data_IF_553335055900
#
_entry.id   IF_553335055900
#
_cell.length_a   1.000
_cell.length_b   1.000
_cell.length_c   1.000
_cell.angle_alpha   90.00
_cell.angle_beta   90.00
_cell.angle_gamma   90.00
#
_symmetry.space_group_name_H-M   'P 1'
#
loop_
_entity.id
_entity.type
_entity.pdbx_description
1 polymer ?
#
# COMPACT_ATOMS: atom_id res chain seq x y z
N UNK A 1 6.27 0.37 28.47
CA UNK A 1 5.30 -0.16 27.75
C UNK A 1 5.88 -1.50 27.82
N UNK A 2 7.32 -1.50 27.30
CA UNK A 2 7.71 -3.22 27.35
C UNK A 2 7.33 -4.46 28.86
N UNK A 3 7.87 -3.77 29.80
CA UNK A 3 7.64 -3.58 31.16
C UNK A 3 6.31 -4.39 31.44
N UNK A 4 4.94 -3.72 30.87
CA UNK A 4 3.35 -3.50 30.88
C UNK A 4 3.27 -5.34 30.05
N UNK A 5 3.49 -4.72 29.10
CA UNK A 5 3.83 -6.02 27.66
C UNK A 5 4.30 -7.43 28.31
N UNK A 6 5.53 -7.46 29.00
CA UNK A 6 6.35 -8.55 29.78
C UNK A 6 5.38 -8.99 30.60
N UNK A 7 4.68 -8.33 31.76
CA UNK A 7 3.96 -8.74 32.95
C UNK A 7 2.40 -9.50 32.34
N UNK A 8 1.93 -8.77 31.19
CA UNK A 8 0.39 -9.13 30.88
C UNK A 8 0.44 -10.27 29.55
N UNK A 9 1.40 -10.89 29.23
CA UNK A 9 1.93 -11.52 28.25
C UNK A 9 1.65 -13.01 28.74
N UNK A 10 1.36 -13.13 29.98
CA UNK A 10 1.46 -14.47 30.50
C UNK A 10 -0.15 -14.89 30.69
N UNK A 11 -0.85 -13.34 30.54
CA UNK A 11 -2.71 -13.85 30.79
C UNK A 11 -3.34 -13.60 29.62
N UNK A 12 -2.23 -12.95 28.76
CA UNK A 12 -3.28 -12.65 27.38
C UNK A 12 -2.16 -12.94 26.11
N UNK A 13 -1.66 -13.86 25.03
CA UNK A 13 -0.64 -13.80 24.21
C UNK A 13 -0.99 -13.43 23.08
N UNK A 14 -2.38 -13.03 22.80
CA UNK A 14 -2.55 -12.02 22.06
C UNK A 14 -2.90 -10.52 21.61
N UNK A 15 -1.87 -9.88 22.73
CA UNK A 15 -1.67 -9.14 23.08
C UNK A 15 -0.97 -8.05 21.65
N UNK A 16 -0.92 -7.38 21.21
CA UNK A 16 -0.39 -6.57 20.90
C UNK A 16 -0.22 -4.99 21.27
N UNK A 17 1.36 -4.42 21.27
CA UNK A 17 1.45 -3.28 21.44
C UNK A 17 1.53 -1.96 20.36
N UNK A 18 0.15 -1.71 20.11
CA UNK A 18 -0.36 -1.07 18.72
C UNK A 18 0.27 0.49 18.68
N UNK A 19 0.69 0.94 19.25
CA UNK A 19 1.19 2.33 19.60
C UNK A 19 2.06 2.77 20.64
N UNK A 20 3.24 3.38 20.86
CA UNK A 20 4.46 4.20 21.99
C UNK A 20 4.52 5.60 21.63
N UNK A 21 3.55 6.62 22.04
CA UNK A 21 4.27 7.81 21.92
C UNK A 21 4.94 8.59 23.10
N UNK A 22 6.14 9.13 22.50
CA UNK A 22 6.33 10.34 24.16
C UNK A 22 5.44 11.47 24.20
N UNK A 23 4.93 11.32 25.34
CA UNK A 23 3.85 12.47 26.12
C UNK A 23 4.98 13.67 26.33
N UNK A 24 5.45 13.30 27.15
CA UNK A 24 6.09 14.40 28.09
C UNK A 24 7.59 13.57 28.52
N UNK A 25 8.49 14.62 28.33
CA UNK A 25 9.80 14.06 28.77
C UNK A 25 10.98 15.23 29.59
N UNK A 26 11.03 15.53 31.11
CA UNK A 26 11.41 16.26 31.96
C UNK A 26 13.09 15.63 32.18
N UNK A 27 13.93 16.60 32.42
CA UNK A 27 15.39 16.11 32.52
C UNK A 27 16.01 15.51 31.25
N UNK A 28 17.80 15.26 31.56
CA UNK A 28 18.44 15.32 30.84
C UNK A 28 19.00 16.49 29.68
N UNK A 29 20.01 16.22 29.11
CA UNK A 29 20.67 17.54 28.36
C UNK A 29 19.74 18.09 27.21
N UNK A 30 18.40 18.03 26.97
CA UNK A 30 17.72 18.20 25.99
C UNK A 30 16.36 19.05 26.75
N UNK A 31 16.30 19.02 27.93
CA UNK A 31 15.68 19.72 29.00
C UNK A 31 14.02 18.55 28.53
N UNK A 32 12.76 19.97 29.11
CA UNK A 32 11.78 19.39 29.27
C UNK A 32 10.74 19.51 27.92
N UNK A 33 10.32 18.56 27.03
CA UNK A 33 9.93 18.26 25.86
C UNK A 33 8.42 18.04 26.80
N UNK A 34 7.09 18.66 25.40
CA UNK A 34 5.74 18.18 25.57
C UNK A 34 5.59 18.03 24.70
N UNK A 35 4.24 17.19 23.94
CA UNK A 35 4.23 17.34 22.77
C UNK A 35 2.91 18.05 22.22
N UNK A 36 1.56 18.32 23.27
CA UNK A 36 0.96 19.42 23.40
C UNK A 36 1.44 20.92 23.16
N UNK A 37 2.70 21.28 23.59
CA UNK A 37 3.35 22.59 23.25
C UNK A 37 4.04 22.86 21.88
N UNK A 38 4.06 21.80 21.48
CA UNK A 38 5.05 21.65 20.30
C UNK A 38 4.18 21.73 19.41
N UNK A 39 2.80 21.31 19.29
CA UNK A 39 1.77 21.32 18.55
C UNK A 39 1.01 22.73 18.35
N UNK A 40 1.35 23.43 19.60
CA UNK A 40 0.62 24.59 19.82
C UNK A 40 1.49 25.45 19.24
N UNK A 41 2.68 25.52 19.19
CA UNK A 41 4.28 26.11 18.67
C UNK A 41 3.98 26.16 17.24
N UNK A 42 3.85 25.13 16.90
CA UNK A 42 3.47 25.06 15.18
C UNK A 42 2.41 25.40 14.65
N UNK A 43 1.40 25.63 15.70
CA UNK A 43 0.54 26.45 14.74
C UNK A 43 0.48 27.85 14.61
N UNK A 44 1.26 28.90 16.02
CA UNK A 44 1.88 30.13 15.87
C UNK A 44 2.37 30.60 14.84
N UNK A 45 3.80 29.82 14.24
CA UNK A 45 4.56 29.57 13.54
C UNK A 45 4.06 30.26 12.07
N UNK A 46 2.96 29.80 11.80
CA UNK A 46 2.20 30.30 10.36
C UNK A 46 1.68 31.70 10.24
N UNK A 47 1.35 32.25 11.42
CA UNK A 47 0.43 33.28 11.24
C UNK A 47 1.39 34.34 11.71
N UNK A 48 2.55 34.35 11.29
CA UNK A 48 3.70 35.61 11.48
C UNK A 48 4.91 35.64 10.01
N UNK A 49 4.32 35.78 9.02
CA UNK A 49 5.59 36.25 7.88
C UNK A 49 3.98 36.46 6.63
N UNK A 50 4.89 37.55 6.44
CA UNK A 50 3.79 38.45 5.26
C UNK A 50 3.56 37.50 4.03
N UNK A 51 2.88 37.91 3.37
CA UNK A 51 2.70 37.77 1.74
C UNK A 51 3.68 37.63 0.91
N UNK A 52 4.11 36.54 0.83
CA UNK A 52 4.63 36.39 -0.58
C UNK A 52 3.43 36.04 -1.73
N UNK A 53 3.73 36.86 -2.59
CA UNK A 53 2.56 36.82 -3.90
C UNK A 53 2.04 35.50 -4.38
N UNK A 54 1.07 35.17 -4.30
CA UNK A 54 0.23 33.62 -4.91
C UNK A 54 0.71 33.44 -6.44
N UNK A 55 1.79 32.87 -6.06
CA UNK A 55 2.04 31.91 -7.51
C UNK A 55 0.64 31.18 -7.77
N UNK A 56 0.80 31.77 -9.12
CA UNK A 56 -0.27 31.59 -9.77
C UNK A 56 -0.62 29.70 -10.24
N UNK A 57 -1.81 29.13 -10.35
CA UNK A 57 -1.76 27.77 -10.64
C UNK A 57 -0.95 27.23 -11.46
N UNK A 58 0.09 26.76 -11.42
CA UNK A 58 0.38 25.72 -12.86
C UNK A 58 -0.64 25.32 -13.09
N UNK A 59 -0.95 25.44 -14.17
CA UNK A 59 -1.75 24.78 -15.04
C UNK A 59 -1.24 22.87 -15.37
N UNK A 60 -1.07 22.24 -14.30
CA UNK A 60 -1.32 20.75 -14.39
C UNK A 60 -1.39 20.59 -16.14
N UNK A 61 -0.45 20.09 -16.50
CA UNK A 61 -0.67 19.72 -18.10
C UNK A 61 -1.72 18.24 -18.24
N UNK A 62 -2.59 18.40 -19.31
CA UNK A 62 -3.50 17.43 -19.43
C UNK A 62 -2.68 15.96 -19.01
N UNK A 63 -2.97 15.20 -17.90
CA UNK A 63 -2.13 14.25 -17.74
C UNK A 63 -2.40 12.95 -18.90
N UNK A 64 -1.22 12.57 -18.61
CA UNK A 64 -1.25 11.50 -20.13
C UNK A 64 -2.01 10.41 -19.97
N UNK A 65 -2.88 9.47 -20.54
CA UNK A 65 -3.62 8.48 -20.13
C UNK A 65 -3.09 7.98 -19.25
N UNK A 66 -3.64 7.60 -17.97
CA UNK A 66 -3.19 6.80 -17.16
C UNK A 66 -3.00 5.16 -17.24
N UNK A 67 -1.63 4.96 -16.87
CA UNK A 67 -1.56 3.83 -17.56
C UNK A 67 -2.97 2.56 -16.78
N UNK A 68 -3.31 1.65 -17.25
CA UNK A 68 -4.51 0.86 -16.85
C UNK A 68 -3.72 0.13 -15.27
N UNK A 69 -4.80 0.61 -14.65
CA UNK A 69 -4.24 -0.09 -12.56
C UNK A 69 -5.23 -1.11 -12.33
N UNK A 70 -5.11 -2.26 -11.95
CA UNK A 70 -5.98 -3.33 -11.55
C UNK A 70 -5.22 -3.65 -10.29
N UNK A 71 -6.18 -3.47 -9.23
CA UNK A 71 -5.75 -3.62 -8.06
C UNK A 71 -6.08 -5.09 -7.32
N UNK A 72 -5.30 -5.76 -6.42
CA UNK A 72 -5.77 -7.14 -6.23
C UNK A 72 -5.94 -7.31 -4.73
N UNK A 73 -6.87 -7.12 -3.73
CA UNK A 73 -7.50 -6.18 -2.91
C UNK A 73 -8.14 -8.04 -1.84
N UNK A 74 -8.33 -7.80 -0.84
CA UNK A 74 -8.39 -9.15 0.06
C UNK A 74 -7.72 -8.85 1.57
N UNK A 75 -7.90 -9.50 2.50
CA UNK A 75 -7.50 -9.49 3.57
C UNK A 75 -6.02 -10.73 3.84
N UNK A 76 -5.44 -9.93 5.12
CA UNK A 76 -3.77 -10.55 5.12
C UNK A 76 -4.38 -12.15 5.00
N UNK A 77 -3.11 -12.48 4.14
CA UNK A 77 -3.06 -14.43 4.14
C UNK A 77 -4.27 -14.96 3.01
N UNK A 78 -4.73 -14.04 2.32
CA UNK A 78 -5.81 -14.50 1.63
C UNK A 78 -4.82 -14.93 0.05
N UNK A 79 -3.81 -15.26 -0.08
CA UNK A 79 -2.86 -15.19 -1.24
C UNK A 79 -2.43 -14.58 -2.50
N UNK A 80 -3.38 -13.46 -1.64
CA UNK A 80 -2.99 -11.97 -2.54
C UNK A 80 -1.12 -11.87 -3.41
N UNK A 81 -0.29 -12.11 -3.02
CA UNK A 81 1.17 -12.06 -3.36
C UNK A 81 1.05 -13.51 -4.51
N UNK A 82 1.06 -14.88 -3.99
CA UNK A 82 1.23 -15.93 -4.58
C UNK A 82 0.30 -15.79 -6.05
N UNK A 83 -1.02 -14.50 -5.98
CA UNK A 83 -1.44 -14.89 -7.14
C UNK A 83 -1.28 -13.73 -7.93
N UNK A 84 -0.69 -12.42 -7.21
CA UNK A 84 0.04 -11.65 -8.39
C UNK A 84 1.65 -11.67 -8.98
N UNK A 85 1.90 -12.88 -8.16
CA UNK A 85 3.13 -13.45 -8.82
C UNK A 85 2.90 -13.89 -10.13
N UNK A 86 1.77 -14.66 -10.00
CA UNK A 86 1.63 -15.58 -11.25
C UNK A 86 0.94 -15.14 -12.64
N UNK A 87 -0.01 -13.66 -12.19
CA UNK A 87 -0.42 -13.15 -12.87
C UNK A 87 0.02 -11.90 -13.47
N UNK A 88 1.37 -11.66 -13.23
CA UNK A 88 2.44 -10.78 -13.67
C UNK A 88 3.55 -11.69 -14.22
N UNK A 89 3.74 -12.97 -13.85
CA UNK A 89 4.73 -14.10 -15.20
C UNK A 89 3.95 -14.00 -16.42
N UNK A 90 2.35 -14.41 -16.15
CA UNK A 90 1.63 -15.03 -17.25
C UNK A 90 1.65 -13.45 -17.86
N UNK A 91 1.20 -12.45 -17.67
CA UNK A 91 0.89 -11.57 -18.88
C UNK A 91 2.37 -10.70 -19.31
N UNK A 92 3.41 -10.89 -18.31
CA UNK A 92 4.99 -10.94 -19.20
C UNK A 92 5.11 -12.20 -20.28
N UNK A 93 4.65 -13.27 -20.03
CA UNK A 93 4.64 -14.19 -20.73
C UNK A 93 3.74 -14.21 -22.00
N UNK A 94 2.91 -13.38 -22.08
CA UNK A 94 2.15 -13.28 -23.27
C UNK A 94 2.53 -11.74 -23.83
N UNK A 95 3.38 -11.51 -23.52
CA UNK A 95 4.60 -10.11 -24.04
C UNK A 95 3.92 -8.81 -23.87
N UNK A 96 3.25 -8.14 -22.41
CA UNK A 96 2.60 -7.37 -21.92
C UNK A 96 3.86 -6.94 -20.83
N UNK A 97 4.28 -5.64 -20.92
CA UNK A 97 4.92 -5.04 -20.50
C UNK A 97 4.16 -4.77 -18.63
N UNK A 98 4.63 -5.37 -17.91
CA UNK A 98 4.00 -5.23 -16.43
C UNK A 98 4.87 -4.39 -15.26
N UNK A 99 3.86 -3.41 -15.19
CA UNK A 99 4.62 -3.29 -13.75
C UNK A 99 3.61 -3.35 -12.69
N UNK A 100 4.24 -2.86 -11.54
CA UNK A 100 3.77 -3.34 -10.23
C UNK A 100 3.91 -2.43 -8.68
N UNK A 101 3.08 -2.48 -8.26
CA UNK A 101 3.10 -1.26 -6.99
C UNK A 101 2.20 -2.75 -5.81
N UNK A 102 2.71 -2.20 -4.60
CA UNK A 102 2.36 -2.70 -3.52
C UNK A 102 2.58 -1.60 -2.57
N UNK A 103 0.94 -1.60 -1.97
CA UNK A 103 0.85 -1.08 -0.06
C UNK A 103 1.47 -1.53 0.81
N UNK A 104 2.29 -1.13 1.61
CA UNK A 104 2.25 -1.90 2.78
C UNK A 104 1.51 -1.42 3.80
N UNK A 105 0.93 -2.33 4.26
CA UNK A 105 -0.13 -1.68 4.92
C UNK A 105 0.23 -0.94 6.86
N UNK A 106 1.93 -1.01 6.95
CA UNK A 106 2.28 -0.35 8.44
C UNK A 106 3.22 -0.06 7.86
N UNK A 107 3.71 1.00 9.32
CA UNK A 107 4.60 2.02 8.89
C UNK A 107 5.95 1.06 8.38
N UNK A 108 6.72 2.21 7.60
CA UNK A 108 8.17 1.63 7.27
C UNK A 108 8.10 0.26 6.56
N UNK A 109 9.24 0.24 5.63
CA UNK A 109 10.18 -1.09 5.37
C UNK A 109 11.51 -0.69 4.92
N UNK A 110 12.08 -1.87 4.87
CA UNK A 110 13.60 -2.25 4.84
C UNK A 110 13.11 -2.10 3.22
N UNK A 111 13.77 -1.24 2.41
CA UNK A 111 14.31 -1.97 0.55
C UNK A 111 15.59 -1.98 0.34
N UNK A 112 16.38 -1.41 1.46
CA UNK A 112 18.07 -1.31 0.89
C UNK A 112 18.90 -2.66 1.47
N UNK A 113 19.84 -2.52 1.77
CA UNK A 113 20.82 -3.64 1.77
C UNK A 113 21.63 -3.20 2.85
N UNK A 114 21.62 -3.55 4.11
CA UNK A 114 22.41 -3.06 5.18
C UNK A 114 23.84 -2.63 4.98
N UNK A 115 24.27 -1.61 5.28
CA UNK A 115 25.77 -1.83 4.94
C UNK A 115 26.40 -1.20 4.30
N UNK A 116 25.39 -1.31 2.36
CA UNK A 116 26.14 -0.24 1.80
C UNK A 116 25.97 0.62 2.28
N UNK A 117 26.02 1.43 0.33
CA UNK A 117 26.82 2.93 0.11
C UNK A 117 25.07 3.85 0.62
N UNK A 118 24.60 3.24 -0.32
CA UNK A 118 22.81 3.84 -0.17
C UNK A 118 22.41 3.62 0.99
N UNK A 119 22.47 2.50 1.87
CA UNK A 119 21.78 2.74 3.28
C UNK A 119 22.84 3.65 3.93
N UNK A 120 23.79 3.56 3.91
CA UNK A 120 24.89 4.56 5.03
C UNK A 120 24.50 5.68 4.34
N UNK A 121 24.43 5.94 3.60
CA UNK A 121 23.84 7.62 2.83
C UNK A 121 22.27 7.90 3.23
N UNK A 122 21.60 7.20 3.81
CA UNK A 122 20.05 7.28 4.30
C UNK A 122 20.08 6.88 6.05
N UNK A 123 21.04 6.51 6.45
CA UNK A 123 21.43 6.75 7.91
C UNK A 123 22.43 7.96 8.11
N UNK A 124 22.92 8.36 7.43
CA UNK A 124 23.81 9.83 7.64
C UNK A 124 22.58 10.81 7.58
N UNK A 125 21.07 11.00 7.20
CA UNK A 125 20.13 11.78 7.15
C UNK A 125 19.88 12.05 6.07
N UNK A 126 20.50 11.30 4.63
CA UNK A 126 19.28 11.94 3.25
C UNK A 126 18.29 11.24 3.14
N UNK A 127 17.25 12.47 3.03
CA UNK A 127 15.69 11.98 2.75
C UNK A 127 15.44 11.56 1.12
N UNK A 128 16.32 11.47 0.25
CA UNK A 128 16.21 10.81 -0.65
C UNK A 128 17.57 9.95 -1.41
N UNK A 129 17.01 8.63 -1.74
CA UNK A 129 18.26 8.19 -2.21
C UNK A 129 17.73 7.96 -3.17
N UNK A 130 19.09 7.83 -4.44
CA UNK A 130 18.69 7.41 -5.41
C UNK A 130 20.09 6.17 -5.82
N UNK A 131 20.05 4.96 -6.52
CA UNK A 131 21.05 4.43 -7.14
C UNK A 131 20.60 4.42 -8.59
N UNK A 132 22.11 4.23 -9.41
CA UNK A 132 21.31 4.31 -10.88
C UNK A 132 22.87 3.57 -11.36
N UNK A 133 23.04 2.90 -12.39
CA UNK A 133 23.66 2.27 -13.16
C UNK A 133 23.56 2.11 -14.70
N UNK A 134 23.80 1.66 -16.09
CA UNK A 134 23.65 1.58 -17.37
C UNK A 134 21.98 0.65 -17.74
N UNK A 135 21.79 -0.13 -16.68
CA UNK A 135 20.82 -0.81 -17.02
C UNK A 135 19.73 -0.79 -16.11
N UNK A 136 19.56 -0.06 -15.08
CA UNK A 136 18.59 -0.32 -13.80
C UNK A 136 18.83 1.09 -13.44
N UNK A 137 17.84 1.74 -12.39
CA UNK A 137 17.64 2.68 -11.40
C UNK A 137 16.71 2.11 -10.45
N UNK A 138 16.99 2.97 -8.79
CA UNK A 138 16.31 3.17 -7.96
C UNK A 138 16.38 4.06 -7.34
N UNK A 139 14.95 4.26 -6.63
CA UNK A 139 15.26 5.23 -5.58
C UNK A 139 14.11 5.34 -4.98
N UNK A 140 14.22 6.01 -3.51
CA UNK A 140 12.78 5.77 -2.57
C UNK A 140 13.24 6.69 -1.67
N UNK A 141 12.17 7.37 -1.00
CA UNK A 141 12.25 8.39 0.09
C UNK A 141 11.54 8.33 0.92
N UNK A 142 12.34 9.28 2.15
CA UNK A 142 11.32 9.43 3.38
C UNK A 142 10.14 10.28 3.49
N UNK A 143 8.63 9.75 3.52
CA UNK A 143 7.60 10.82 3.68
C UNK A 143 7.41 10.51 5.19
N UNK A 144 6.19 11.76 5.44
CA UNK A 144 6.01 11.98 7.10
C UNK A 144 4.87 10.84 6.87
N UNK A 145 3.60 10.65 7.85
CA UNK A 145 2.66 9.96 7.91
C UNK A 145 1.42 10.40 7.37
N UNK A 146 1.29 11.57 7.77
CA UNK A 146 0.19 12.51 7.04
C UNK A 146 0.47 13.27 5.24
N UNK A 147 2.03 12.57 5.25
CA UNK A 147 1.97 12.91 3.61
C UNK A 147 2.30 11.85 2.73
N UNK A 148 1.37 10.83 3.01
CA UNK A 148 1.78 9.57 2.16
C UNK A 148 1.44 9.86 0.92
N UNK A 149 2.37 9.48 -0.19
CA UNK A 149 2.09 9.81 -1.40
C UNK A 149 1.21 8.99 -2.14
N UNK A 150 0.37 10.34 -2.93
CA UNK A 150 -1.00 9.12 -3.49
C UNK A 150 -0.74 8.02 -4.48
N UNK A 151 -1.44 7.26 -4.84
CA UNK A 151 -0.96 5.99 -5.58
C UNK A 151 -1.33 6.19 -7.10
N UNK A 152 -1.75 7.22 -7.59
CA UNK A 152 -2.02 7.70 -8.73
C UNK A 152 -1.19 8.92 -9.40
N UNK A 153 -0.19 9.36 -8.26
CA UNK A 153 1.13 9.87 -8.23
C UNK A 153 2.47 9.41 -8.98
N UNK A 154 1.92 8.25 -7.93
CA UNK A 154 3.50 7.46 -7.80
C UNK A 154 3.15 6.52 -9.88
N UNK A 155 1.84 5.82 -10.09
CA UNK A 155 1.42 5.78 -11.21
C UNK A 155 2.20 6.35 -12.09
N UNK A 156 1.59 7.70 -11.95
CA UNK A 156 1.98 8.62 -13.16
C UNK A 156 3.74 8.75 -13.74
N UNK A 157 4.59 8.31 -13.31
CA UNK A 157 5.95 7.62 -12.89
C UNK A 157 5.88 6.03 -14.23
N UNK A 158 5.15 5.33 -14.40
CA UNK A 158 5.14 4.55 -14.96
C UNK A 158 4.55 4.76 -16.57
N UNK A 159 5.61 4.74 -17.15
CA UNK A 159 5.51 5.42 -18.86
C UNK A 159 6.32 4.09 -19.60
N UNK A 160 6.40 3.34 -19.23
CA UNK A 160 6.96 2.13 -20.43
C UNK A 160 6.38 0.70 -20.05
N UNK A 161 5.19 0.83 -19.65
CA UNK A 161 4.43 -0.44 -19.23
C UNK A 161 3.00 -0.49 -19.81
N UNK A 162 2.46 -1.55 -20.38
CA UNK A 162 0.95 -1.81 -20.64
C UNK A 162 -0.12 -2.12 -19.49
N UNK A 163 0.09 -2.16 -18.46
CA UNK A 163 -0.63 -2.73 -17.10
C UNK A 163 0.24 -2.55 -16.15
N UNK A 164 -0.60 -1.85 -14.60
CA UNK A 164 0.01 -1.73 -12.81
C UNK A 164 -0.48 -3.00 -12.56
N UNK A 165 0.36 -3.88 -11.96
CA UNK A 165 -0.69 -4.49 -11.18
C UNK A 165 -0.62 -4.21 -9.64
N UNK A 166 -1.59 -4.01 -9.05
CA UNK A 166 -1.63 -3.31 -7.17
C UNK A 166 -1.82 -4.31 -6.69
N UNK A 167 -0.61 -4.48 -5.72
CA UNK A 167 -1.66 -5.15 -4.34
C UNK A 167 -1.53 -4.37 -3.43
N UNK A 168 -2.85 -4.26 -2.81
CA UNK A 168 -3.30 -3.76 -1.85
C UNK A 168 -4.46 -2.81 -2.48
N UNK A 169 -4.61 -0.82 -1.77
CA UNK A 169 -5.52 -0.30 -1.84
C UNK A 169 -6.77 -0.53 -2.38
N UNK A 170 -7.36 -1.17 -0.65
CA UNK A 170 -8.69 -1.41 -0.53
C UNK A 170 -9.34 -0.09 -1.01
N UNK A 171 -9.38 0.90 -0.56
CA UNK A 171 -10.26 2.41 -0.54
C UNK A 171 -9.75 3.00 -2.03
N UNK A 172 -8.64 3.11 -2.42
CA UNK A 172 -8.25 4.30 -3.91
C UNK A 172 -9.07 3.55 -4.76
N UNK A 173 -10.06 3.21 -5.14
CA UNK A 173 -10.77 3.48 -6.02
C UNK A 173 -10.36 3.08 -7.48
N UNK A 174 -9.78 1.69 -7.56
CA UNK A 174 -9.24 1.50 -8.57
C UNK A 174 -9.96 0.20 -9.02
N UNK A 175 -10.36 -0.11 -10.08
CA UNK A 175 -10.67 -1.27 -10.89
C UNK A 175 -10.07 -2.51 -9.64
N UNK A 176 -10.52 -3.46 -9.61
CA UNK A 176 -9.99 -4.03 -8.83
C UNK A 176 -10.64 -5.98 -8.80
N UNK A 177 -9.54 -7.15 -8.07
CA UNK A 177 -9.78 -8.55 -7.87
C UNK A 177 -9.84 -8.82 -6.40
N UNK A 178 -10.99 -9.06 -6.08
CA UNK A 178 -11.22 -9.68 -4.64
C UNK A 178 -10.31 -10.57 -4.45
N UNK A 179 -9.05 -10.81 -4.17
CA UNK A 179 -8.58 -12.11 -3.58
C UNK A 179 -9.14 -13.17 -2.23
N UNK A 180 -9.93 -14.25 -2.20
CA UNK A 180 -10.53 -14.26 -1.21
C UNK A 180 -10.51 -15.73 -0.79
N UNK A 181 -10.27 -15.91 0.12
CA UNK A 181 -10.29 -18.30 1.21
C UNK A 181 -11.32 -17.69 1.93
N UNK A 182 -12.48 -18.89 1.84
CA UNK A 182 -13.07 -18.74 2.91
C UNK A 182 -12.34 -19.67 4.39
N UNK A 183 -11.73 -19.82 4.84
CA UNK A 183 -10.72 -20.23 5.72
C UNK A 183 -10.23 -18.95 6.12
N UNK A 184 -9.69 -17.89 5.49
CA UNK A 184 -9.43 -16.89 5.75
C UNK A 184 -10.35 -16.12 6.67
N UNK A 185 -11.52 -16.12 5.90
CA UNK A 185 -12.81 -15.15 6.40
C UNK A 185 -13.37 -16.12 7.83
N UNK A 186 -12.82 -17.27 7.56
CA UNK A 186 -13.77 -17.78 9.23
C UNK A 186 -12.98 -17.53 10.02
N UNK A 187 -11.04 -17.17 9.94
CA UNK A 187 -10.33 -17.06 11.19
C UNK A 187 -10.40 -15.65 11.83
N UNK A 188 -11.19 -14.99 10.26
CA UNK A 188 -11.00 -13.36 11.07
C UNK A 188 -12.63 -12.89 11.13
N UNK A 189 -13.40 -14.15 11.19
CA UNK A 189 -14.59 -13.44 11.23
C UNK A 189 -15.32 -12.05 10.57
N UNK A 190 -14.58 -12.29 9.04
CA UNK A 190 -14.99 -11.16 8.17
C UNK A 190 -15.09 -12.01 6.95
N UNK A 191 -15.98 -11.08 6.19
CA UNK A 191 -16.45 -11.39 4.75
C UNK A 191 -15.23 -10.91 3.51
N UNK A 192 -14.60 -11.51 3.11
CA UNK A 192 -14.03 -11.25 2.11
C UNK A 192 -14.75 -10.53 0.96
N UNK A 193 -16.30 -10.80 1.06
CA UNK A 193 -17.52 -10.42 0.29
C UNK A 193 -17.66 -8.83 0.30
N UNK A 194 -17.40 -8.64 1.73
CA UNK A 194 -17.58 -7.07 2.13
C UNK A 194 -16.68 -6.15 1.42
N UNK A 195 -15.89 -6.63 0.48
CA UNK A 195 -14.62 -6.07 -0.42
C UNK A 195 -15.40 -5.97 -1.46
N UNK A 196 -16.34 -6.61 -1.98
CA UNK A 196 -17.14 -6.11 -3.34
C UNK A 196 -17.81 -5.10 -4.05
N UNK A 197 -17.25 -4.35 -4.57
CA UNK A 197 -17.99 -3.17 -4.75
C UNK A 197 -18.29 -2.87 -6.54
N UNK A 198 -19.12 -1.41 -6.89
CA UNK A 198 -18.91 -1.70 -8.53
C UNK A 198 -18.13 -1.80 -9.38
N UNK A 199 -16.44 -1.72 -8.71
CA UNK A 199 -15.08 -2.05 -9.65
C UNK A 199 -14.54 -2.91 -9.54
N UNK A 200 -15.34 -3.87 -8.91
CA UNK A 200 -14.66 -5.37 -8.60
C UNK A 200 -14.88 -6.35 -10.00
N UNK A 201 -14.24 -6.23 -10.71
CA UNK A 201 -14.13 -7.12 -12.15
C UNK A 201 -14.23 -9.11 -11.95
N UNK A 202 -13.39 -9.12 -11.27
CA UNK A 202 -13.87 -10.64 -10.54
C UNK A 202 -13.30 -10.59 -9.13
N UNK A 203 -14.26 -11.90 -8.51
CA UNK A 203 -13.89 -12.28 -7.32
C UNK A 203 -12.96 -13.76 -7.38
N UNK A 204 -11.68 -13.96 -7.80
CA UNK A 204 -10.39 -14.69 -7.03
C UNK A 204 -10.45 -15.37 -5.53
N UNK A 205 -11.54 -16.69 -5.68
CA UNK A 205 -11.58 -17.47 -4.63
C UNK A 205 -11.60 -18.72 -4.74
N UNK A 206 -11.94 -19.42 -3.24
CA UNK A 206 -11.94 -21.27 -3.77
C UNK A 206 -13.64 -21.73 -4.20
N UNK A 207 -13.75 -22.75 -4.25
CA UNK A 207 -15.28 -23.25 -4.67
C UNK A 207 -16.13 -22.89 -3.28
N UNK A 208 -16.09 -22.81 -1.77
CA UNK A 208 -16.69 -22.42 -1.32
C UNK A 208 -17.35 -20.70 -0.95
N UNK A 209 -16.58 -20.57 -1.21
CA UNK A 209 -17.00 -18.82 -0.98
C UNK A 209 -17.13 -18.67 -2.53
N UNK A 210 -17.20 -18.88 -3.85
CA UNK A 210 -17.67 -18.37 -4.99
C UNK A 210 -19.47 -19.25 -4.48
N UNK A 211 -19.34 -20.20 -4.22
CA UNK A 211 -21.27 -20.60 -4.06
C UNK A 211 -21.71 -19.60 -3.09
N UNK A 212 -20.90 -19.35 -2.39
CA UNK A 212 -21.50 -18.33 -1.04
C UNK A 212 -21.54 -17.24 -1.60
N UNK A 213 -21.03 -16.52 -2.69
CA UNK A 213 -21.02 -15.11 -3.60
C UNK A 213 -22.81 -15.53 -4.53
N UNK A 214 -22.43 -16.38 -4.78
CA UNK A 214 -23.88 -17.12 -5.55
C UNK A 214 -25.01 -16.59 -5.16
N UNK A 215 -25.16 -17.56 -4.15
CA UNK A 215 -26.36 -17.77 -3.38
C UNK A 215 -26.84 -16.09 -2.47
N UNK A 216 -25.77 -15.25 -2.38
CA UNK A 216 -25.52 -14.17 -1.77
C UNK A 216 -25.98 -13.22 -2.86
N UNK A 217 -26.37 -13.51 -3.92
CA UNK A 217 -27.02 -12.74 -5.20
C UNK A 217 -25.68 -11.44 -5.78
N UNK A 218 -24.50 -11.89 -5.39
CA UNK A 218 -23.18 -10.99 -6.21
C UNK A 218 -23.24 -11.41 -7.89
N UNK A 219 -23.43 -10.74 -8.77
CA UNK A 219 -23.41 -10.71 -9.96
C UNK A 219 -21.81 -10.92 -10.31
N UNK A 220 -20.64 -10.31 -9.49
CA UNK A 220 -19.28 -9.98 -9.57
C UNK A 220 -19.04 -12.02 -10.41
N UNK A 221 -17.97 -12.09 -11.03
CA UNK A 221 -17.55 -12.89 -11.74
C UNK A 221 -16.68 -14.20 -10.40
N UNK A 222 -17.12 -15.09 -10.54
CA UNK A 222 -16.05 -15.92 -9.52
C UNK A 222 -15.18 -16.66 -10.75
N UNK A 223 -14.05 -16.37 -9.90
CA UNK A 223 -12.52 -17.22 -10.86
C UNK A 223 -12.04 -18.24 -9.92
N UNK A 224 -11.40 -19.11 -9.77
CA UNK A 224 -10.97 -20.33 -8.98
C UNK A 224 -9.25 -19.60 -9.01
N UNK A 225 -8.89 -19.19 -7.70
CA UNK A 225 -8.30 -18.20 -7.09
C UNK A 225 -6.69 -19.10 -7.27
N UNK A 226 -6.91 -20.57 -8.09
CA UNK A 226 -5.43 -21.07 -8.56
C UNK A 226 -5.40 -20.90 -10.08
N UNK A 227 -6.23 -20.02 -10.85
CA UNK A 227 -6.25 -19.92 -12.14
C UNK A 227 -5.84 -18.93 -12.85
N UNK A 228 -4.45 -18.45 -12.52
CA UNK A 228 -3.95 -17.25 -13.54
C UNK A 228 -4.33 -17.09 -14.55
N UNK A 229 -4.19 -17.88 -15.41
CA UNK A 229 -4.59 -17.94 -16.11
C UNK A 229 -6.17 -17.04 -17.26
N UNK A 230 -7.23 -17.40 -16.65
CA UNK A 230 -8.70 -16.60 -16.54
C UNK A 230 -8.30 -15.51 -16.02
N UNK A 231 -7.51 -15.42 -14.67
CA UNK A 231 -7.66 -13.84 -14.16
C UNK A 231 -7.00 -12.94 -15.15
N UNK A 232 -5.60 -13.56 -16.22
CA UNK A 232 -5.18 -12.68 -17.02
C UNK A 232 -6.32 -12.19 -18.33
N UNK A 233 -6.88 -13.78 -18.62
CA UNK A 233 -7.99 -13.39 -19.84
C UNK A 233 -8.78 -12.22 -19.63
N UNK A 234 -9.52 -12.28 -18.33
CA UNK A 234 -10.46 -11.33 -17.75
C UNK A 234 -9.54 -9.76 -17.68
N UNK A 235 -7.64 -9.66 -17.26
CA UNK A 235 -7.93 -8.34 -17.38
C UNK A 235 -7.40 -8.07 -19.00
N UNK A 236 -6.72 -8.67 -19.82
CA UNK A 236 -6.28 -8.04 -20.92
C UNK A 236 -7.82 -8.06 -21.72
N UNK A 237 -9.12 -8.87 -21.63
CA UNK A 237 -10.71 -8.19 -22.19
C UNK A 237 -10.88 -6.58 -21.61
N UNK A 238 -10.05 -6.48 -20.16
CA UNK A 238 -10.62 -5.16 -19.67
C UNK A 238 -9.61 -3.76 -20.09
N UNK A 239 -8.35 -4.06 -21.01
CA UNK A 239 -7.27 -3.19 -21.18
C UNK A 239 -7.57 -2.19 -22.09
#
# INVERSE_FOLDING_TARGET
CLTVYDMCKAVDRGMEIVDVRLLHKEGGRSGVWDRAERQAAAVETVAADGAAPASAPVAVAPAAPAVPAIAFIGYQNSGKTTLVEKVIAELTRRGLRVGSLKHHGHHGFDIDVPAKDTWRHHQAGSKHVGLICATRWAEYADTREEDEMPARELLSRYNDVDVVIIEGYKTEGFDNIVVARSGVDRLRGKSSLDLVDGRTLALACNEALARQAFDAGFATRAININDARAICDLIQDHL
#
